data_IF_742274040867
#
_entry.id   IF_742274040867
#
_cell.length_a   1.000
_cell.length_b   1.000
_cell.length_c   1.000
_cell.angle_alpha   90.00
_cell.angle_beta   90.00
_cell.angle_gamma   90.00
#
_symmetry.space_group_name_H-M   'P 1'
#
loop_
_entity.id
_entity.type
_entity.pdbx_description
1 polymer ?
#
# COMPACT_ATOMS: atom_id res chain seq x y z
N UNK A 1 1.22 -6.38 13.48
CA UNK A 1 -0.05 -7.54 13.20
C UNK A 1 -0.14 -8.59 12.50
N UNK A 2 -1.03 -9.70 13.07
CA UNK A 2 -1.33 -10.95 12.56
C UNK A 2 -2.52 -11.38 12.28
N UNK A 3 -2.90 -11.86 11.10
CA UNK A 3 -4.11 -11.67 10.44
C UNK A 3 -4.50 -13.78 10.00
N UNK A 4 -5.01 -14.44 11.30
CA UNK A 4 -5.13 -15.87 11.30
C UNK A 4 -6.64 -16.35 10.65
N UNK A 5 -6.79 -16.83 9.70
CA UNK A 5 -7.64 -18.04 9.07
C UNK A 5 -9.00 -16.71 9.12
N UNK A 6 -8.93 -15.46 8.46
CA UNK A 6 -9.73 -14.49 8.82
C UNK A 6 -11.05 -14.40 7.75
N UNK A 7 -12.55 -14.22 8.36
CA UNK A 7 -13.44 -14.64 7.35
C UNK A 7 -14.25 -13.08 7.70
N UNK A 8 -14.41 -12.18 6.28
CA UNK A 8 -15.99 -11.24 7.03
C UNK A 8 -17.23 -12.13 6.16
N UNK A 9 -18.07 -12.25 6.27
CA UNK A 9 -19.19 -12.99 5.59
C UNK A 9 -21.05 -12.29 5.86
N UNK A 10 -20.81 -11.56 5.17
CA UNK A 10 -22.53 -10.56 5.45
C UNK A 10 -23.96 -11.41 5.37
N UNK A 11 -24.82 -11.28 5.90
CA UNK A 11 -25.69 -11.86 5.65
C UNK A 11 -26.32 -13.42 6.24
N UNK A 12 -27.56 -14.04 5.29
CA UNK A 12 -27.66 -15.48 5.43
C UNK A 12 -27.06 -16.68 6.32
N UNK A 13 -26.69 -17.65 5.77
CA UNK A 13 -25.84 -18.62 6.92
C UNK A 13 -24.08 -18.27 6.53
N UNK A 14 -23.48 -17.78 7.58
CA UNK A 14 -21.91 -17.78 7.25
C UNK A 14 -21.09 -19.20 7.45
N UNK A 15 -21.70 -19.92 7.95
CA UNK A 15 -21.23 -21.46 8.37
C UNK A 15 -21.62 -22.43 7.19
N UNK A 16 -22.69 -22.30 6.77
CA UNK A 16 -22.81 -22.96 5.00
C UNK A 16 -21.92 -22.26 4.03
N UNK A 17 -21.95 -20.70 4.05
CA UNK A 17 -21.21 -20.10 2.60
C UNK A 17 -20.00 -20.61 2.86
N UNK A 18 -19.30 -20.58 4.47
CA UNK A 18 -17.66 -20.55 4.46
C UNK A 18 -17.52 -22.33 3.78
N UNK A 19 -18.34 -23.13 3.99
CA UNK A 19 -17.99 -24.74 3.90
C UNK A 19 -18.31 -24.24 2.34
N UNK A 20 -19.05 -23.94 1.82
CA UNK A 20 -19.57 -24.16 0.22
C UNK A 20 -17.93 -23.43 -0.52
N UNK A 21 -17.95 -21.98 0.57
CA UNK A 21 -16.72 -22.09 -0.06
C UNK A 21 -14.94 -22.33 -0.23
N UNK A 22 -15.09 -23.77 0.50
CA UNK A 22 -14.22 -24.38 1.11
C UNK A 22 -14.26 -25.52 0.55
N UNK A 23 -15.33 -25.75 -0.15
CA UNK A 23 -15.42 -26.58 -1.34
C UNK A 23 -15.18 -26.17 -2.83
N UNK A 24 -14.40 -25.26 -2.94
CA UNK A 24 -14.62 -24.13 -4.35
C UNK A 24 -15.89 -23.55 -5.07
N UNK A 25 -16.74 -23.49 -4.53
CA UNK A 25 -18.16 -22.55 -4.88
C UNK A 25 -17.38 -21.44 -5.33
N UNK A 26 -17.70 -20.65 -6.02
CA UNK A 26 -17.46 -19.33 -6.76
C UNK A 26 -18.54 -18.30 -5.80
N UNK A 27 -18.37 -17.36 -5.57
CA UNK A 27 -19.01 -16.16 -4.42
C UNK A 27 -20.41 -16.10 -5.38
N UNK A 28 -21.04 -15.90 -6.46
CA UNK A 28 -21.60 -15.77 -7.12
C UNK A 28 -22.79 -17.60 -6.52
N UNK A 29 -22.48 -18.51 -6.51
CA UNK A 29 -22.85 -19.75 -6.21
C UNK A 29 -23.44 -19.71 -4.64
N UNK A 30 -22.13 -19.59 -4.15
CA UNK A 30 -22.55 -19.21 -2.25
C UNK A 30 -23.75 -18.34 -2.42
N UNK A 31 -23.34 -16.60 -3.04
CA UNK A 31 -24.87 -16.24 -2.70
C UNK A 31 -26.32 -16.78 -3.33
N UNK A 32 -26.34 -17.35 -4.33
CA UNK A 32 -27.18 -17.64 -4.55
C UNK A 32 -27.90 -18.48 -3.70
N UNK A 33 -27.24 -19.62 -3.11
CA UNK A 33 -27.20 -20.84 -2.08
C UNK A 33 -28.13 -20.41 -0.92
N UNK A 34 -26.48 -19.36 -0.46
CA UNK A 34 -26.72 -18.82 1.17
C UNK A 34 -27.80 -17.83 1.55
N UNK A 35 -27.54 -16.56 0.46
CA UNK A 35 -28.20 -15.50 0.65
C UNK A 35 -26.85 -14.77 1.27
N UNK A 36 -25.46 -15.38 1.40
CA UNK A 36 -24.71 -14.96 1.96
C UNK A 36 -23.41 -14.08 1.15
N UNK A 37 -22.89 -12.82 1.13
CA UNK A 37 -21.94 -12.32 0.37
C UNK A 37 -20.52 -12.72 1.35
N UNK A 38 -19.28 -13.24 0.55
CA UNK A 38 -18.03 -13.11 1.04
C UNK A 38 -17.65 -11.90 0.83
N UNK A 39 -17.02 -11.41 1.86
CA UNK A 39 -16.25 -10.02 1.19
C UNK A 39 -14.66 -10.68 2.04
N UNK A 40 -14.64 -11.42 3.19
CA UNK A 40 -12.96 -11.48 3.40
C UNK A 40 -13.37 -13.18 2.82
N UNK A 41 -12.16 -13.78 2.22
CA UNK A 41 -12.21 -15.50 1.91
C UNK A 41 -10.92 -15.75 2.78
N UNK A 42 -10.75 -16.53 3.70
CA UNK A 42 -9.45 -16.96 4.88
C UNK A 42 -8.04 -16.17 4.17
N UNK A 43 -8.19 -14.86 4.80
CA UNK A 43 -7.44 -13.97 5.02
C UNK A 43 -5.79 -14.35 5.76
N UNK A 44 -4.88 -14.72 5.27
CA UNK A 44 -3.57 -14.90 6.55
C UNK A 44 -2.53 -14.30 5.98
N UNK A 45 -1.82 -13.15 6.70
CA UNK A 45 -1.07 -12.35 6.55
C UNK A 45 -0.48 -11.85 8.21
N UNK A 46 1.16 -11.61 7.79
CA UNK A 46 1.49 -10.79 8.79
C UNK A 46 2.47 -9.43 8.51
N UNK A 47 2.06 -8.35 9.02
CA UNK A 47 2.48 -6.52 9.16
C UNK A 47 3.60 -7.12 10.42
N UNK A 48 4.74 -6.19 10.13
CA UNK A 48 5.63 -6.30 10.86
C UNK A 48 5.80 -4.65 11.58
N UNK A 49 6.49 -4.77 12.59
CA UNK A 49 6.67 -2.94 13.08
C UNK A 49 7.44 -2.33 12.28
N UNK A 50 7.25 -1.34 11.95
CA UNK A 50 7.75 -0.25 11.34
C UNK A 50 7.42 -0.73 9.49
N UNK A 51 7.03 -1.44 8.95
CA UNK A 51 6.41 -1.59 7.75
C UNK A 51 5.35 -1.02 7.24
N UNK A 52 5.69 -0.59 5.87
CA UNK A 52 4.52 -0.45 5.25
C UNK A 52 4.27 -1.56 4.32
N UNK A 53 2.70 -1.77 4.92
CA UNK A 53 2.51 -3.10 4.15
C UNK A 53 1.03 -3.11 3.30
N UNK A 54 0.86 -3.15 1.88
CA UNK A 54 0.00 -2.33 1.17
C UNK A 54 -0.93 -3.62 1.22
N UNK A 55 -2.38 -3.52 0.83
CA UNK A 55 -3.48 -4.21 0.18
C UNK A 55 -3.68 -4.22 -0.93
N UNK A 56 -3.57 -4.25 -1.75
CA UNK A 56 -4.37 -4.11 -3.42
C UNK A 56 -5.07 -5.01 -4.16
N UNK A 57 -5.22 -4.73 -4.72
CA UNK A 57 -6.19 -5.03 -5.99
C UNK A 57 -7.90 -5.13 -6.64
N UNK A 58 -8.54 -5.03 -7.37
CA UNK A 58 -10.04 -4.93 -7.56
C UNK A 58 -10.75 -4.07 -7.11
N UNK A 59 -11.53 -3.45 -7.32
CA UNK A 59 -13.35 -2.66 -6.53
C UNK A 59 -13.85 -4.06 -6.43
N UNK A 60 -14.32 -4.45 -5.26
CA UNK A 60 -14.69 -5.16 -4.18
C UNK A 60 -13.89 -6.50 -3.81
N UNK A 61 -13.26 -6.82 -4.44
CA UNK A 61 -12.08 -7.27 -3.75
C UNK A 61 -12.31 -7.98 -2.11
N UNK A 62 -12.43 -6.82 -1.44
CA UNK A 62 -12.67 -6.87 -0.11
C UNK A 62 -11.58 -6.29 1.05
N UNK A 63 -10.92 -5.60 -0.22
CA UNK A 63 -10.01 -4.65 0.77
C UNK A 63 -10.34 -3.67 2.37
N UNK A 64 -11.13 -2.92 1.72
CA UNK A 64 -11.71 -1.78 2.96
C UNK A 64 -12.64 -2.67 4.13
N UNK A 65 -12.99 -4.02 3.73
CA UNK A 65 -13.29 -4.70 5.05
C UNK A 65 -12.35 -5.46 5.55
N UNK A 66 -11.25 -6.06 5.20
CA UNK A 66 -10.36 -6.70 5.30
C UNK A 66 -9.65 -5.51 6.49
N UNK A 67 -9.33 -4.34 6.12
CA UNK A 67 -9.06 -3.22 7.21
C UNK A 67 -10.00 -2.74 8.18
N UNK A 68 -11.48 -2.35 7.80
CA UNK A 68 -12.37 -2.38 8.70
C UNK A 68 -12.45 -3.95 10.17
N UNK A 69 -11.96 -4.76 9.75
CA UNK A 69 -11.61 -5.73 10.35
C UNK A 69 -10.34 -6.48 11.29
N UNK A 70 -9.57 -5.55 10.63
CA UNK A 70 -8.49 -5.21 11.40
C UNK A 70 -8.56 -4.74 12.90
N UNK A 71 -8.95 -3.27 12.59
CA UNK A 71 -9.38 -1.94 13.70
C UNK A 71 -10.74 -2.89 14.34
N UNK A 72 -11.48 -3.92 13.46
CA UNK A 72 -12.40 -4.60 14.49
C UNK A 72 -14.19 -3.47 14.00
N UNK A 73 -13.56 -2.32 13.35
CA UNK A 73 -15.06 -1.47 13.18
C UNK A 73 -16.30 -2.35 12.26
N UNK A 74 -15.36 -3.71 11.54
CA UNK A 74 -16.44 -4.32 11.06
C UNK A 74 -16.44 -5.56 12.19
N UNK A 75 -16.93 -6.36 12.66
CA UNK A 75 -16.83 -7.87 13.22
C UNK A 75 -16.38 -8.64 12.42
N UNK A 76 -14.96 -9.16 12.41
CA UNK A 76 -14.93 -10.61 11.74
C UNK A 76 -16.25 -11.69 12.02
N UNK A 77 -16.48 -12.18 10.41
CA UNK A 77 -17.06 -13.61 10.75
C UNK A 77 -16.59 -14.71 11.63
N UNK A 78 -15.30 -15.60 11.19
CA UNK A 78 -14.51 -16.37 11.59
C UNK A 78 -13.24 -15.72 11.80
N UNK A 79 -11.92 -16.60 12.44
CA UNK A 79 -10.58 -16.04 12.54
C UNK A 79 -10.49 -15.17 13.45
N UNK A 80 -8.92 -14.72 13.72
CA UNK A 80 -8.29 -13.89 14.73
C UNK A 80 -7.57 -13.03 14.07
N UNK A 81 -7.56 -11.59 14.97
CA UNK A 81 -6.48 -10.77 14.50
C UNK A 81 -5.88 -10.38 15.76
N UNK A 82 -4.33 -10.37 15.61
CA UNK A 82 -3.45 -10.20 16.78
C UNK A 82 -2.87 -8.51 16.44
N UNK A 83 -2.78 -8.01 17.44
CA UNK A 83 -1.85 -6.90 17.56
C UNK A 83 -1.29 -6.99 18.95
N UNK A 84 -0.07 -6.33 18.72
CA UNK A 84 1.47 -6.51 19.50
C UNK A 84 1.25 -8.02 20.15
N UNK A 85 0.41 -8.95 19.47
CA UNK A 85 0.57 -10.45 19.87
C UNK A 85 -0.82 -10.64 20.88
N UNK A 86 -1.45 -9.69 20.90
CA UNK A 86 -2.82 -9.51 21.61
C UNK A 86 -3.83 -9.75 20.64
N UNK A 87 -4.83 -10.92 21.52
CA UNK A 87 -6.25 -10.56 20.06
C UNK A 87 -7.15 -9.99 20.48
N UNK A 88 -7.28 -9.23 19.37
CA UNK A 88 -8.09 -7.99 19.22
C UNK A 88 -9.54 -8.53 19.30
N UNK A 89 -9.80 -9.53 18.27
CA UNK A 89 -11.29 -10.18 17.90
C UNK A 89 -11.89 -10.18 19.48
N UNK A 90 -10.95 -11.07 20.50
CA UNK A 90 -11.34 -11.66 22.01
C UNK A 90 -11.81 -10.22 22.77
N UNK A 91 -11.50 -9.22 22.69
CA UNK A 91 -11.32 -7.78 23.42
C UNK A 91 -12.77 -7.61 23.29
N UNK A 92 -13.20 -7.07 24.61
CA UNK A 92 -14.46 -6.04 24.92
C UNK A 92 -14.29 -4.78 24.49
N UNK A 93 -15.57 -4.09 24.75
CA UNK A 93 -15.60 -2.78 24.17
C UNK A 93 -14.53 -1.58 24.73
N UNK A 94 -14.41 -1.68 25.95
CA UNK A 94 -13.62 -0.54 26.24
C UNK A 94 -11.77 -0.87 25.88
N UNK A 95 -11.26 -2.09 26.28
CA UNK A 95 -10.84 -2.39 25.95
C UNK A 95 -9.99 -2.02 24.19
N UNK A 96 -10.86 -2.44 23.58
CA UNK A 96 -10.84 -2.27 22.04
C UNK A 96 -11.01 -0.85 21.98
N UNK A 97 -12.00 0.14 22.28
CA UNK A 97 -11.57 1.71 22.46
C UNK A 97 -10.80 1.78 22.98
N UNK A 98 -9.94 1.68 24.07
CA UNK A 98 -8.58 1.69 24.59
C UNK A 98 -7.74 2.36 23.12
N UNK A 99 -7.15 0.35 23.03
CA UNK A 99 -6.84 0.39 21.96
C UNK A 99 -6.85 1.42 20.20
N UNK A 100 -7.73 1.87 19.88
CA UNK A 100 -8.29 2.55 18.87
C UNK A 100 -7.84 3.95 19.37
N UNK A 101 -7.90 3.70 20.79
CA UNK A 101 -7.55 5.92 21.00
C UNK A 101 -6.21 6.04 21.11
N UNK A 102 -5.20 4.74 21.54
CA UNK A 102 -3.61 5.30 21.85
C UNK A 102 -2.69 4.54 21.02
N UNK A 103 -3.52 3.43 20.32
CA UNK A 103 -2.48 2.67 19.56
C UNK A 103 -2.60 3.06 17.96
N UNK A 104 -3.89 2.79 17.38
CA UNK A 104 -4.16 3.26 16.14
C UNK A 104 -5.07 4.26 15.64
N UNK A 105 -4.39 4.32 14.61
CA UNK A 105 -5.52 5.92 13.90
C UNK A 105 -5.97 5.75 12.32
N UNK A 106 -6.63 6.07 11.69
CA UNK A 106 -7.34 5.51 10.60
C UNK A 106 -7.40 7.12 9.86
N UNK A 107 -7.36 6.66 8.79
CA UNK A 107 -7.83 7.06 7.47
C UNK A 107 -8.44 7.17 6.29
N UNK A 108 -9.74 7.50 6.05
CA UNK A 108 -10.66 6.91 6.00
C UNK A 108 -10.64 7.89 4.05
N UNK A 109 -10.99 6.79 3.09
CA UNK A 109 -11.35 7.19 1.93
C UNK A 109 -12.23 8.40 1.45
N UNK A 110 -12.96 8.48 2.11
CA UNK A 110 -14.06 10.11 2.22
C UNK A 110 -13.51 10.72 3.92
N UNK A 111 -12.74 11.70 3.71
CA UNK A 111 -12.34 12.26 4.46
C UNK A 111 -12.68 12.09 5.87
N UNK A 112 -13.59 12.02 5.92
CA UNK A 112 -14.51 11.87 7.79
C UNK A 112 -14.27 12.70 8.34
N UNK A 113 -14.33 13.67 7.94
CA UNK A 113 -14.23 15.23 8.58
C UNK A 113 -15.54 15.66 9.20
N UNK A 114 -15.77 16.12 10.45
CA UNK A 114 -16.73 16.49 10.69
C UNK A 114 -16.95 18.37 10.20
N UNK A 115 -17.76 18.44 10.01
CA UNK A 115 -18.09 19.50 8.60
C UNK A 115 -19.18 20.68 9.44
N UNK A 116 -19.01 20.29 11.54
CA UNK A 116 -19.53 21.58 12.09
C UNK A 116 -18.62 21.74 13.03
N UNK A 117 -17.44 21.25 12.33
CA UNK A 117 -15.99 21.76 12.94
C UNK A 117 -15.24 21.98 12.59
N UNK A 118 -14.33 23.33 13.37
CA UNK A 118 -13.04 23.54 12.22
C UNK A 118 -12.32 22.94 11.96
N UNK A 119 -11.27 23.00 11.10
CA UNK A 119 -9.86 22.07 10.35
C UNK A 119 -9.05 22.00 11.65
N UNK A 120 -8.75 23.05 13.26
CA UNK A 120 -8.15 22.72 14.32
C UNK A 120 -9.01 21.65 15.11
N UNK A 121 -10.35 22.01 15.22
CA UNK A 121 -11.56 20.87 15.71
C UNK A 121 -11.46 19.72 15.24
N UNK A 122 -10.77 19.60 13.98
CA UNK A 122 -10.92 18.34 13.17
C UNK A 122 -9.49 17.12 13.94
N UNK A 123 -8.80 17.93 13.62
CA UNK A 123 -7.22 17.78 14.29
C UNK A 123 -7.30 17.06 15.59
N UNK A 124 -7.34 18.01 16.39
CA UNK A 124 -7.87 18.36 17.71
C UNK A 124 -8.40 16.68 18.69
N UNK A 125 -9.67 16.40 17.84
CA UNK A 125 -10.34 15.39 18.22
C UNK A 125 -10.31 14.30 18.85
N UNK A 126 -8.97 13.49 18.13
CA UNK A 126 -8.68 12.11 18.83
C UNK A 126 -7.85 12.47 20.29
N UNK A 127 -7.40 13.69 20.32
CA UNK A 127 -6.66 13.84 21.53
C UNK A 127 -7.94 14.65 22.62
N UNK A 128 -8.76 15.38 22.01
CA UNK A 128 -10.01 15.44 22.86
C UNK A 128 -10.54 14.37 23.76
N UNK A 129 -10.53 13.30 22.97
CA UNK A 129 -11.57 12.01 23.12
C UNK A 129 -10.38 11.19 23.75
N UNK A 130 -9.20 11.67 23.85
CA UNK A 130 -8.52 10.98 24.72
C UNK A 130 -8.36 11.47 26.16
N UNK A 131 -8.91 12.63 26.24
CA UNK A 131 -8.85 13.27 27.65
C UNK A 131 -7.49 14.40 27.86
N UNK A 132 -6.80 14.81 27.10
CA UNK A 132 -5.79 15.65 26.93
C UNK A 132 -6.38 17.06 26.83
N UNK A 133 -5.44 17.74 27.82
CA UNK A 133 -5.79 19.08 28.39
C UNK A 133 -6.19 20.11 26.70
N UNK A 134 -7.10 21.25 26.92
CA UNK A 134 -7.34 22.05 25.44
C UNK A 134 -6.03 22.67 24.96
N UNK A 135 -4.93 23.12 25.98
CA UNK A 135 -3.92 24.07 25.26
C UNK A 135 -2.59 23.31 25.10
N UNK A 136 -2.66 21.70 25.62
CA UNK A 136 -1.78 20.84 24.78
C UNK A 136 -2.13 20.03 23.56
N UNK A 137 -3.43 19.96 23.37
CA UNK A 137 -4.06 19.66 22.22
C UNK A 137 -3.92 20.28 21.25
N UNK A 138 -4.06 21.97 21.49
CA UNK A 138 -4.32 22.83 20.10
C UNK A 138 -3.28 22.91 19.68
N UNK A 139 -1.89 22.77 20.91
CA UNK A 139 -0.68 23.12 20.27
C UNK A 139 0.10 21.86 19.62
N UNK A 140 0.13 20.54 19.93
CA UNK A 140 0.00 19.11 18.67
C UNK A 140 -0.78 19.41 17.54
N UNK A 141 -1.98 19.85 17.50
CA UNK A 141 -2.82 19.86 16.25
C UNK A 141 -2.28 21.03 15.39
N UNK A 142 -1.57 22.10 16.31
CA UNK A 142 -1.39 23.02 15.22
C UNK A 142 0.17 22.57 14.54
N UNK A 143 1.28 22.19 15.12
CA UNK A 143 2.12 21.12 14.70
C UNK A 143 2.05 20.10 13.71
N UNK A 144 0.67 19.19 13.70
CA UNK A 144 0.53 18.17 12.75
C UNK A 144 -0.26 18.98 11.56
N UNK A 145 -0.80 19.94 11.29
CA UNK A 145 -1.15 21.01 10.42
C UNK A 145 -0.39 21.80 9.59
N UNK A 146 0.88 22.03 10.48
CA UNK A 146 2.30 22.49 10.04
C UNK A 146 3.03 21.56 9.31
N UNK A 147 2.70 20.36 9.59
CA UNK A 147 3.78 19.41 8.70
C UNK A 147 3.21 18.85 7.89
N UNK A 148 1.70 19.14 7.78
CA UNK A 148 1.08 18.80 6.40
C UNK A 148 0.90 19.71 5.07
N UNK A 149 1.46 20.99 5.78
CA UNK A 149 1.38 22.54 5.03
C UNK A 149 0.17 23.11 4.87
N UNK A 150 -0.66 22.68 6.10
CA UNK A 150 -1.39 23.42 6.53
C UNK A 150 -1.66 24.60 8.04
N UNK A 151 -0.56 25.28 7.72
CA UNK A 151 -0.55 26.35 8.65
C UNK A 151 -1.40 27.82 8.31
N UNK A 152 -1.73 28.13 9.18
CA UNK A 152 -2.85 29.12 9.09
C UNK A 152 -4.27 28.63 8.69
N UNK A 153 -4.72 27.38 8.28
CA UNK A 153 -5.91 27.21 7.98
C UNK A 153 -6.73 26.62 9.33
N UNK A 154 -6.15 26.74 10.75
CA UNK A 154 -6.68 26.05 11.66
C UNK A 154 -8.14 26.46 12.14
N UNK A 155 -8.53 27.78 11.73
CA UNK A 155 -9.39 28.19 12.01
C UNK A 155 -10.89 28.54 10.81
N UNK A 156 -10.01 27.58 9.70
CA UNK A 156 -11.30 27.83 8.65
C UNK A 156 -12.06 26.49 8.54
N UNK A 157 -13.76 26.48 7.78
CA UNK A 157 -14.74 25.25 8.13
C UNK A 157 -13.96 24.31 6.59
N UNK A 158 -14.04 23.11 7.12
CA UNK A 158 -13.80 21.71 6.27
C UNK A 158 -14.72 22.11 4.90
N UNK A 159 -15.58 22.40 4.52
CA UNK A 159 -16.32 23.42 3.40
C UNK A 159 -15.74 24.61 2.63
N UNK A 160 -14.51 25.42 3.31
CA UNK A 160 -13.70 26.04 2.74
C UNK A 160 -12.43 25.82 2.03
N UNK A 161 -12.35 24.18 1.88
CA UNK A 161 -10.84 23.60 1.83
C UNK A 161 -11.64 22.83 0.19
N UNK A 162 -10.79 22.87 -0.73
CA UNK A 162 -10.18 21.90 -1.93
C UNK A 162 -10.21 20.24 -0.94
N UNK A 163 -10.39 19.79 -2.42
CA UNK A 163 -10.60 17.81 -1.75
C UNK A 163 -8.85 17.28 -1.00
N UNK A 164 -7.99 17.47 -1.67
CA UNK A 164 -6.60 17.59 -1.15
C UNK A 164 -6.30 18.87 -0.49
N UNK A 165 -7.30 19.51 0.14
CA UNK A 165 -6.68 19.96 1.51
C UNK A 165 -7.29 19.36 2.65
N UNK A 166 -8.67 19.00 2.31
CA UNK A 166 -9.41 17.86 3.14
C UNK A 166 -8.77 16.74 3.64
N UNK A 167 -8.04 16.01 2.83
CA UNK A 167 -7.23 14.61 2.90
C UNK A 167 -6.52 15.21 3.76
N UNK A 168 -5.42 15.99 3.58
CA UNK A 168 -4.08 16.81 4.53
C UNK A 168 -4.37 17.23 6.16
N UNK A 169 -5.84 17.51 6.09
CA UNK A 169 -6.83 17.51 7.51
C UNK A 169 -6.94 15.90 8.51
N UNK A 170 -7.63 15.30 6.86
CA UNK A 170 -7.71 13.82 8.20
C UNK A 170 -6.21 13.23 7.76
N UNK A 171 -5.46 13.09 7.46
CA UNK A 171 -4.05 12.64 7.53
C UNK A 171 -3.37 13.37 9.06
N UNK A 172 -3.39 14.83 8.81
CA UNK A 172 -3.17 15.42 10.13
C UNK A 172 -4.08 14.65 11.52
N UNK A 173 -5.02 14.70 11.70
CA UNK A 173 -5.86 13.79 12.50
C UNK A 173 -5.66 12.78 13.39
N UNK A 174 -5.52 11.77 11.86
CA UNK A 174 -4.80 10.36 12.62
C UNK A 174 -3.61 10.52 12.69
N UNK A 175 -2.46 11.74 12.31
CA UNK A 175 -0.99 11.59 12.69
C UNK A 175 -0.85 12.10 14.22
N UNK A 176 -1.66 13.16 14.58
CA UNK A 176 -1.83 13.77 15.90
C UNK A 176 -1.46 12.83 17.41
N UNK A 177 -2.39 11.87 17.15
CA UNK A 177 -2.31 11.23 17.99
C UNK A 177 -1.10 10.17 18.39
N UNK A 178 0.45 10.27 17.56
CA UNK A 178 1.38 9.17 17.40
C UNK A 178 1.01 8.17 17.47
N UNK A 179 0.50 7.24 16.55
CA UNK A 179 -0.13 5.97 16.62
C UNK A 179 1.06 4.88 16.23
N UNK A 180 1.03 3.92 16.87
CA UNK A 180 1.57 2.68 16.26
C UNK A 180 1.50 2.12 15.18
N UNK A 181 0.05 2.45 14.89
CA UNK A 181 -0.39 2.00 13.54
C UNK A 181 -1.24 2.77 12.73
N UNK A 182 -0.93 2.99 11.65
CA UNK A 182 -1.66 3.61 10.90
C UNK A 182 -2.81 2.56 9.53
N UNK A 183 -3.69 2.94 9.68
CA UNK A 183 -4.55 2.29 8.74
C UNK A 183 -5.24 3.16 7.76
N UNK A 184 -4.93 2.74 6.51
CA UNK A 184 -5.57 3.98 5.41
C UNK A 184 -6.02 3.29 4.51
N UNK A 185 -7.38 3.69 4.38
CA UNK A 185 -8.40 3.17 2.78
C UNK A 185 -8.57 4.07 1.63
N UNK A 186 -7.87 3.81 0.88
CA UNK A 186 -7.61 4.38 -0.58
C UNK A 186 -7.24 6.08 -0.24
N UNK A 187 -6.58 6.46 0.55
CA UNK A 187 -6.61 7.75 1.42
C UNK A 187 -5.95 8.71 0.25
N UNK A 188 -5.10 8.02 -0.82
CA UNK A 188 -5.05 9.28 -1.50
C UNK A 188 -6.03 9.06 -2.94
N UNK A 189 -6.73 7.97 -3.36
CA UNK A 189 -7.53 7.80 -4.31
C UNK A 189 -8.43 8.92 -5.21
N UNK A 190 -8.57 9.84 -3.79
CA UNK A 190 -9.39 11.02 -4.41
C UNK A 190 -8.42 12.48 -4.88
N UNK A 191 -6.94 12.18 -4.75
CA UNK A 191 -6.36 13.43 -5.45
C UNK A 191 -5.75 13.49 -6.74
N UNK A 192 -5.78 14.70 -7.29
CA UNK A 192 -5.57 15.02 -8.32
C UNK A 192 -3.88 14.38 -8.53
N UNK A 193 -3.20 14.02 -9.12
CA UNK A 193 -1.99 13.24 -9.73
C UNK A 193 -0.79 13.93 -8.88
N UNK A 194 -0.21 15.48 -8.95
CA UNK A 194 0.65 16.12 -8.22
C UNK A 194 0.42 16.30 -6.53
N UNK A 195 -0.46 16.57 -6.64
CA UNK A 195 -1.09 16.42 -5.06
C UNK A 195 -0.79 14.97 -4.47
N UNK A 196 -1.56 14.37 -4.91
CA UNK A 196 -1.13 12.37 -4.73
C UNK A 196 0.44 12.55 -4.57
N UNK A 197 1.55 12.85 -5.70
CA UNK A 197 2.60 12.55 -5.42
C UNK A 197 3.53 13.09 -4.69
N UNK A 198 3.08 14.61 -4.05
CA UNK A 198 3.63 15.13 -3.18
C UNK A 198 2.87 14.70 -1.64
N UNK A 199 1.73 13.96 -1.57
CA UNK A 199 1.22 13.17 0.10
C UNK A 199 2.16 12.37 -0.06
N UNK A 200 2.49 11.51 -0.73
CA UNK A 200 3.16 9.78 -0.87
C UNK A 200 4.61 10.47 -0.49
N UNK A 201 5.31 11.45 -0.60
CA UNK A 201 6.37 11.87 -0.44
C UNK A 201 6.66 12.31 1.02
N UNK A 202 5.58 13.11 1.52
CA UNK A 202 5.64 13.66 2.50
C UNK A 202 5.76 12.18 3.60
N UNK A 203 4.79 11.50 3.52
CA UNK A 203 4.27 10.02 4.30
C UNK A 203 5.50 9.17 4.28
N UNK A 204 6.27 9.19 3.38
CA UNK A 204 7.22 8.54 3.12
C UNK A 204 8.63 9.48 4.48
N UNK A 205 9.10 10.51 3.58
CA UNK A 205 9.79 11.46 4.71
C UNK A 205 9.39 11.49 6.11
N UNK A 206 8.19 11.61 6.54
CA UNK A 206 7.88 11.13 8.21
C UNK A 206 7.97 9.83 8.73
N UNK A 207 8.03 9.08 7.77
CA UNK A 207 8.20 7.39 8.16
C UNK A 207 9.86 6.96 8.68
N UNK A 208 10.80 7.78 7.99
CA UNK A 208 12.07 7.91 7.95
C UNK A 208 12.48 9.21 9.17
N UNK A 209 11.57 9.63 9.49
CA UNK A 209 12.02 10.21 10.51
C UNK A 209 11.45 10.35 12.08
N UNK A 210 10.07 9.42 11.88
CA UNK A 210 10.01 9.47 12.83
C UNK A 210 10.59 7.98 13.61
N UNK A 211 11.06 8.21 14.79
CA UNK A 211 11.71 6.80 15.39
C UNK A 211 11.08 6.92 17.00
N UNK A 212 10.15 5.56 17.33
CA UNK A 212 9.97 4.24 16.17
C UNK A 212 9.54 4.69 15.26
N UNK A 213 9.70 3.77 14.08
CA UNK A 213 8.68 4.61 12.59
C UNK A 213 7.26 3.91 12.75
N UNK A 214 6.23 4.60 12.19
CA UNK A 214 5.18 3.86 12.48
C UNK A 214 4.64 2.52 11.94
N UNK A 215 3.94 2.07 11.98
CA UNK A 215 3.98 0.48 11.27
C UNK A 215 2.15 1.03 10.19
N UNK A 216 2.49 0.94 8.96
CA UNK A 216 1.33 1.67 8.24
C UNK A 216 0.78 0.36 7.62
N UNK A 217 -0.40 -0.14 7.37
CA UNK A 217 -1.49 -0.89 6.63
C UNK A 217 -1.83 0.07 5.44
N UNK A 218 -1.89 0.17 4.29
CA UNK A 218 -1.90 1.16 3.33
C UNK A 218 -2.99 0.18 2.24
N UNK A 219 -4.05 0.36 2.04
CA UNK A 219 -5.26 -0.29 1.08
C UNK A 219 -4.78 1.01 -0.50
N UNK A 220 -4.93 0.42 -1.60
CA UNK A 220 -4.59 0.77 -2.59
C UNK A 220 -5.47 0.50 -3.87
N UNK A 221 -5.96 1.01 -4.99
CA UNK A 221 -5.92 -0.37 -6.16
C UNK A 221 -5.17 0.70 -7.39
N UNK A 222 -4.20 1.22 -6.66
CA UNK A 222 -3.45 1.56 -8.05
C UNK A 222 -1.81 0.82 -7.79
N UNK A 223 -1.13 0.43 -8.20
CA UNK A 223 -0.35 -0.86 -8.72
C UNK A 223 1.25 0.45 -8.51
N UNK A 224 1.18 1.58 -9.04
CA UNK A 224 2.54 2.32 -8.82
C UNK A 224 2.26 2.84 -7.45
N UNK A 225 1.20 3.42 -6.87
CA UNK A 225 1.47 3.83 -5.53
C UNK A 225 2.28 2.60 -4.68
N UNK A 226 1.43 1.12 -4.32
CA UNK A 226 1.76 0.33 -4.10
C UNK A 226 3.65 -0.50 -3.86
N UNK A 227 3.73 -0.21 -5.19
CA UNK A 227 5.14 -0.36 -5.65
C UNK A 227 6.26 0.66 -5.29
N UNK A 228 5.57 2.00 -4.87
CA UNK A 228 6.31 3.57 -4.71
C UNK A 228 6.59 3.63 -3.11
N UNK A 229 5.21 3.04 -2.93
CA UNK A 229 5.41 3.34 -0.89
C UNK A 229 5.30 2.05 -0.15
N UNK A 230 5.53 0.43 -0.27
CA UNK A 230 5.31 -0.85 0.00
C UNK A 230 6.39 -1.49 0.40
N UNK A 231 7.05 -1.70 1.20
CA UNK A 231 7.76 -2.62 1.44
C UNK A 231 7.32 -4.20 1.19
N UNK A 232 5.96 -4.40 1.60
CA UNK A 232 5.32 -5.40 1.07
C UNK A 232 4.18 -5.60 0.66
N UNK A 233 3.86 -6.15 -0.30
CA UNK A 233 2.33 -5.92 -0.78
C UNK A 233 1.43 -7.03 -0.86
N UNK A 234 0.44 -6.85 -0.76
CA UNK A 234 -0.54 -8.33 -0.94
C UNK A 234 -1.65 -7.74 -1.47
N UNK A 235 -1.69 -9.00 -2.55
CA UNK A 235 -2.86 -8.42 -3.86
C UNK A 235 -4.08 -9.66 -3.20
N UNK A 236 -5.27 -8.75 -3.46
CA UNK A 236 -6.10 -9.59 -2.99
C UNK A 236 -7.35 -9.76 -4.06
N UNK A 237 -7.66 -11.24 -4.12
CA UNK A 237 -8.56 -11.34 -5.62
C UNK A 237 -9.79 -12.38 -4.15
N UNK A 238 -11.29 -11.68 -4.72
CA UNK A 238 -12.39 -12.33 -4.10
C UNK A 238 -12.37 -12.79 -3.14
N UNK A 239 -11.59 -11.50 -2.15
CA UNK A 239 -11.82 -11.74 -1.00
C UNK A 239 -10.71 -12.75 -0.05
N UNK A 240 -9.91 -13.11 -0.89
CA UNK A 240 -8.51 -13.94 -0.47
C UNK A 240 -7.11 -12.93 -1.08
N UNK A 241 -6.30 -13.67 -0.13
CA UNK A 241 -5.04 -13.32 -0.53
C UNK A 241 -4.55 -14.23 -1.50
N UNK A 242 -4.29 -13.42 -2.64
CA UNK A 242 -3.91 -14.15 -4.02
C UNK A 242 -2.27 -14.09 -3.96
N UNK A 243 -1.44 -12.93 -3.71
CA UNK A 243 -0.05 -13.13 -3.58
C UNK A 243 0.44 -12.30 -2.60
N UNK A 244 1.63 -12.64 -1.57
CA UNK A 244 2.33 -11.54 -0.75
C UNK A 244 3.35 -11.29 -1.34
N UNK A 245 4.28 -10.41 -1.68
CA UNK A 245 5.54 -10.24 -1.77
C UNK A 245 6.41 -9.08 -1.75
N UNK A 246 7.72 -8.32 -1.79
CA UNK A 246 8.36 -7.05 -2.03
C UNK A 246 7.93 -6.78 -3.37
N UNK A 247 7.35 -5.01 -3.74
CA UNK A 247 8.21 -4.64 -4.89
C UNK A 247 8.47 -5.73 -6.12
N UNK A 248 9.73 -6.35 -5.78
CA UNK A 248 10.35 -6.80 -7.38
C UNK A 248 9.70 -7.98 -7.34
N UNK A 249 9.33 -9.25 -6.26
CA UNK A 249 9.01 -10.33 -6.40
C UNK A 249 7.58 -9.84 -6.98
N UNK A 250 6.70 -9.41 -6.38
CA UNK A 250 5.28 -8.70 -6.92
C UNK A 250 5.28 -8.85 -9.00
N UNK A 251 6.54 -8.12 -9.35
CA UNK A 251 6.95 -7.47 -10.67
C UNK A 251 7.69 -8.83 -11.16
N UNK A 252 8.62 -9.64 -10.86
CA UNK A 252 9.84 -10.70 -11.15
C UNK A 252 9.00 -12.00 -11.35
N UNK A 253 8.15 -11.88 -10.02
CA UNK A 253 7.30 -13.82 -9.86
C UNK A 253 5.72 -13.97 -9.64
N UNK A 254 5.02 -13.22 -10.42
CA UNK A 254 3.83 -13.41 -10.40
C UNK A 254 2.69 -14.68 -10.22
N UNK A 255 2.70 -14.87 -9.09
CA UNK A 255 1.78 -16.58 -8.51
C UNK A 255 0.97 -17.00 -9.86
N UNK A 256 0.29 -16.32 -10.22
CA UNK A 256 -0.76 -16.32 -11.09
C UNK A 256 -1.11 -15.36 -12.35
N UNK A 257 -2.07 -15.79 -13.16
CA UNK A 257 -2.29 -14.90 -14.31
C UNK A 257 -3.21 -13.67 -13.65
N UNK A 258 -3.64 -13.67 -12.66
CA UNK A 258 -4.42 -12.47 -11.94
C UNK A 258 -3.37 -11.50 -12.04
N UNK A 259 -2.43 -11.84 -11.16
CA UNK A 259 -1.30 -11.06 -10.41
C UNK A 259 -1.06 -10.55 -11.49
N UNK A 260 -0.36 -11.56 -12.55
CA UNK A 260 0.33 -11.12 -13.92
C UNK A 260 -0.20 -9.82 -14.29
N UNK A 261 -1.74 -10.42 -15.13
CA UNK A 261 -2.10 -9.31 -15.10
C UNK A 261 -1.97 -7.62 -14.74
N UNK A 262 -1.98 -7.62 -13.19
CA UNK A 262 -1.79 -6.08 -12.74
C UNK A 262 -0.62 -5.39 -13.24
N UNK A 263 0.92 -6.53 -13.30
CA UNK A 263 2.52 -6.05 -13.59
C UNK A 263 2.55 -6.02 -15.16
N UNK A 264 1.61 -6.14 -15.76
CA UNK A 264 1.85 -6.51 -17.30
C UNK A 264 1.98 -4.63 -17.96
N UNK A 265 1.33 -3.58 -17.18
CA UNK A 265 1.87 -2.17 -17.57
C UNK A 265 2.38 -1.27 -16.96
N UNK A 266 3.29 -2.07 -15.75
CA UNK A 266 4.49 -1.34 -14.90
C UNK A 266 5.99 -1.09 -15.63
N UNK A 267 6.47 -0.20 -15.78
CA UNK A 267 7.96 0.01 -16.11
C UNK A 267 8.30 -0.55 -14.72
N UNK A 268 8.91 -1.48 -14.84
CA UNK A 268 9.95 -2.88 -14.08
C UNK A 268 11.25 -1.99 -13.92
N UNK A 269 11.80 -1.29 -14.83
CA UNK A 269 13.25 -0.71 -15.06
C UNK A 269 13.76 0.39 -13.58
N UNK A 270 12.14 1.16 -13.10
CA UNK A 270 12.17 1.30 -11.97
C UNK A 270 12.62 1.11 -10.92
N UNK A 271 12.05 -0.23 -10.69
CA UNK A 271 11.90 -0.48 -9.45
C UNK A 271 12.56 -1.86 -9.18
N UNK A 272 12.88 -2.18 -10.32
CA UNK A 272 14.07 -3.53 -10.63
C UNK A 272 15.20 -3.54 -10.32
N UNK A 273 16.22 -3.97 -8.90
CA UNK A 273 17.19 -3.28 -8.40
C UNK A 273 18.34 -4.07 -9.31
N UNK A 274 19.34 -3.66 -9.14
CA UNK A 274 20.73 -3.99 -9.53
C UNK A 274 21.03 -5.98 -9.50
N UNK A 275 20.70 -6.22 -8.64
CA UNK A 275 21.10 -7.49 -7.68
C UNK A 275 20.32 -8.26 -8.47
N UNK A 276 19.18 -8.27 -8.95
CA UNK A 276 18.37 -9.15 -9.97
C UNK A 276 18.87 -9.20 -11.60
N UNK A 277 19.44 -8.70 -11.74
CA UNK A 277 19.95 -8.81 -12.86
C UNK A 277 21.56 -8.64 -12.79
N UNK A 278 22.39 -8.89 -11.93
CA UNK A 278 23.89 -9.30 -11.66
C UNK A 278 23.88 -10.28 -11.84
N UNK A 279 25.62 -10.73 -11.94
CA UNK A 279 25.72 -11.86 -12.20
C UNK A 279 27.55 -11.83 -11.49
N UNK A 280 28.00 -13.13 -11.23
CA UNK A 280 29.61 -13.25 -10.94
C UNK A 280 30.50 -12.28 -12.32
N UNK A 281 31.10 -11.93 -11.56
CA UNK A 281 32.39 -11.42 -11.86
C UNK A 281 33.23 -12.84 -12.92
N UNK A 282 33.41 -12.85 -14.52
CA UNK A 282 34.04 -13.58 -15.24
C UNK A 282 35.54 -13.79 -15.35
N UNK A 283 36.66 -14.98 -15.51
CA UNK A 283 37.70 -14.78 -15.39
C UNK A 283 37.94 -14.14 -16.34
N UNK A 284 37.49 -13.86 -17.35
CA UNK A 284 38.04 -12.81 -18.66
C UNK A 284 37.80 -11.51 -18.93
N UNK A 285 36.95 -10.80 -17.30
CA UNK A 285 36.51 -9.37 -17.21
C UNK A 285 37.02 -9.44 -15.86
N UNK A 286 37.66 -7.59 -16.15
CA UNK A 286 38.78 -6.69 -14.89
C UNK A 286 37.73 -5.46 -14.67
N UNK A 287 37.34 -5.58 -13.23
CA UNK A 287 36.57 -4.32 -12.54
C UNK A 287 37.70 -3.80 -11.46
N UNK A 288 37.89 -2.27 -11.85
CA UNK A 288 39.31 -1.31 -11.17
C UNK A 288 37.98 -1.38 -9.94
N UNK A 289 38.72 -1.36 -8.65
CA UNK A 289 38.70 -1.20 -7.38
C UNK A 289 38.46 0.15 -7.62
N UNK A 290 38.66 1.40 -8.02
CA UNK A 290 38.57 2.27 -7.83
C UNK A 290 37.65 3.22 -9.05
N UNK A 291 37.04 1.59 -9.30
CA UNK A 291 35.95 2.00 -11.10
C UNK A 291 34.57 2.88 -10.74
N UNK A 292 33.94 3.03 -11.55
CA UNK A 292 32.30 3.75 -11.06
C UNK A 292 31.72 2.09 -10.69
N UNK A 293 30.48 2.31 -9.71
CA UNK A 293 30.09 1.16 -8.71
C UNK A 293 28.92 1.16 -8.39
N UNK A 294 27.48 0.85 -8.66
CA UNK A 294 26.56 1.15 -7.91
C UNK A 294 26.07 0.03 -6.92
N UNK A 295 25.10 0.17 -5.68
CA UNK A 295 24.45 -0.35 -4.74
C UNK A 295 23.79 -1.71 -5.52
N UNK A 296 23.77 -2.92 -5.01
CA UNK A 296 23.02 -3.55 -5.32
C UNK A 296 21.30 -3.48 -5.32
N UNK A 297 20.92 -2.16 -4.65
CA UNK A 297 19.70 -1.90 -4.57
C UNK A 297 18.97 -0.30 -5.52
N UNK A 298 20.38 0.12 -6.38
CA UNK A 298 19.96 0.79 -7.31
C UNK A 298 19.18 0.39 -8.71
N UNK A 299 18.10 0.99 -8.70
CA UNK A 299 17.04 0.57 -9.87
C UNK A 299 17.89 0.85 -11.36
N UNK A 300 17.28 -0.24 -12.26
CA UNK A 300 17.99 -0.53 -13.69
C UNK A 300 17.86 0.93 -14.32
N UNK A 301 16.91 1.36 -14.38
CA UNK A 301 16.45 2.76 -15.19
C UNK A 301 18.06 3.90 -14.11
N UNK A 302 18.61 4.22 -13.32
CA UNK A 302 20.05 4.24 -13.12
C UNK A 302 21.21 4.21 -13.35
N UNK A 303 21.18 2.74 -13.79
CA UNK A 303 21.98 2.36 -14.19
C UNK A 303 22.66 2.56 -15.62
N UNK A 304 21.93 2.84 -16.38
CA UNK A 304 21.98 3.25 -17.56
C UNK A 304 22.84 4.69 -17.88
N UNK A 305 22.95 5.43 -17.37
CA UNK A 305 23.57 6.71 -17.49
C UNK A 305 25.00 6.11 -17.56
N UNK A 306 25.71 5.77 -16.29
CA UNK A 306 26.94 4.92 -15.63
C UNK A 306 27.59 3.06 -16.62
N UNK A 307 26.66 2.83 -16.99
CA UNK A 307 26.27 1.76 -17.95
C UNK A 307 27.35 2.02 -19.02
N UNK A 308 26.16 3.08 -20.18
CA UNK A 308 27.20 3.86 -21.53
C UNK A 308 27.83 4.16 -21.18
N UNK A 309 28.48 4.63 -20.07
CA UNK A 309 29.87 5.64 -20.40
C UNK A 309 30.98 4.31 -19.57
N UNK A 310 30.91 3.03 -19.44
CA UNK A 310 31.72 2.21 -19.15
C UNK A 310 32.35 1.48 -19.95
N UNK A 311 33.58 0.99 -20.39
CA UNK A 311 33.94 0.33 -21.07
C UNK A 311 33.89 -1.44 -20.80
N UNK A 312 32.92 -1.59 -19.85
CA UNK A 312 32.94 -2.91 -19.15
C UNK A 312 32.09 -3.41 -18.15
N UNK A 313 31.60 -4.12 -17.32
CA UNK A 313 30.70 -4.98 -16.90
C UNK A 313 30.82 -3.83 -15.35
N UNK A 314 29.49 -2.93 -15.00
CA UNK A 314 29.34 -2.39 -13.97
C UNK A 314 29.40 -3.17 -12.65
N UNK A 315 30.20 -2.83 -12.07
CA UNK A 315 30.32 -3.00 -9.97
C UNK A 315 29.28 -2.85 -9.42
N UNK A 316 28.57 -4.02 -9.18
CA UNK A 316 27.99 -3.88 -8.16
C UNK A 316 28.49 -3.81 -6.26
N UNK A 317 28.23 -2.92 -5.49
CA UNK A 317 29.16 -2.99 -4.01
C UNK A 317 28.30 -2.50 -3.12
N UNK A 318 28.29 -3.60 -2.08
CA UNK A 318 27.58 -3.10 -1.19
C UNK A 318 28.48 -1.52 -0.10
N UNK A 319 28.11 -1.22 0.79
CA UNK A 319 28.71 0.19 1.63
C UNK A 319 29.06 0.26 2.19
N UNK A 320 30.11 -1.68 2.74
CA UNK A 320 31.33 -1.98 3.11
C UNK A 320 32.44 -1.66 1.93
N UNK A 321 31.86 -1.55 0.70
CA UNK A 321 32.90 -1.73 -0.43
C UNK A 321 33.22 -3.02 -1.61
N UNK A 322 32.34 -3.87 -0.60
CA UNK A 322 32.55 -5.59 -1.12
C UNK A 322 31.98 -5.63 -2.18
N UNK A 323 32.87 -6.52 -3.01
CA UNK A 323 32.08 -7.01 -4.48
C UNK A 323 31.02 -7.70 -4.24
N UNK A 324 29.56 -7.13 -4.72
CA UNK A 324 28.63 -8.73 -4.59
C UNK A 324 28.70 -9.03 -6.15
N UNK A 325 29.05 -8.87 -7.54
CA UNK A 325 28.32 -9.04 -8.78
C UNK A 325 28.96 -7.87 -9.78
N UNK A 326 28.97 -8.04 -11.34
CA UNK A 326 28.53 -7.17 -11.95
C UNK A 326 27.09 -7.02 -13.11
N UNK A 327 27.02 -6.42 -13.18
CA UNK A 327 26.15 -5.37 -14.20
C UNK A 327 26.16 -5.79 -15.47
N UNK A 328 25.84 -6.23 -16.39
CA UNK A 328 26.54 -6.09 -17.70
C UNK A 328 25.14 -5.46 -19.07
N UNK A 329 25.66 -4.71 -19.72
CA UNK A 329 24.92 -3.59 -20.68
C UNK A 329 23.92 -4.86 -21.25
N UNK A 330 24.42 -6.17 -21.98
CA UNK A 330 23.76 -6.82 -22.06
C UNK A 330 22.24 -7.31 -21.09
N UNK A 331 22.52 -7.31 -19.97
CA UNK A 331 21.90 -7.85 -18.97
C UNK A 331 20.23 -6.98 -18.44
N UNK A 332 21.14 -5.30 -18.90
CA UNK A 332 20.31 -4.51 -18.51
C UNK A 332 19.25 -4.37 -19.77
N UNK A 333 20.12 -4.51 -20.68
CA UNK A 333 19.12 -4.24 -22.35
C UNK A 333 18.57 -5.22 -22.15
N UNK A 334 18.58 -6.44 -21.87
CA UNK A 334 17.35 -7.54 -22.19
C UNK A 334 16.01 -6.80 -20.93
N UNK A 335 16.34 -6.68 -19.91
CA UNK A 335 15.31 -6.25 -19.17
C UNK A 335 14.44 -5.20 -19.72
N UNK A 336 15.56 -3.95 -20.31
CA UNK A 336 14.58 -2.76 -21.06
C UNK A 336 14.08 -3.20 -22.00
N UNK A 337 14.53 -4.34 -22.73
CA UNK A 337 13.69 -4.76 -23.83
C UNK A 337 12.32 -5.40 -23.53
N UNK A 338 11.98 -6.09 -23.07
CA UNK A 338 11.41 -7.35 -21.97
C UNK A 338 10.37 -5.80 -21.62
N UNK A 339 10.55 -5.07 -21.36
CA UNK A 339 10.33 -3.60 -20.87
C UNK A 339 9.41 -2.94 -21.55
N UNK A 340 9.99 -2.57 -22.64
CA UNK A 340 9.14 -1.90 -24.03
C UNK A 340 8.45 -2.36 -24.62
N UNK A 341 8.60 -3.78 -24.95
CA UNK A 341 7.99 -5.00 -25.56
C UNK A 341 6.43 -4.92 -24.38
N UNK A 342 6.74 -4.86 -23.14
CA UNK A 342 5.44 -4.91 -22.68
C UNK A 342 4.91 -4.03 -22.69
N UNK A 343 5.16 -2.41 -23.03
CA UNK A 343 4.97 -0.94 -23.51
C UNK A 343 4.33 -1.46 -25.03
N UNK A 344 5.13 -1.61 -25.73
CA UNK A 344 3.85 -2.10 -27.43
C UNK A 344 3.08 -2.57 -27.37
N UNK A 345 2.77 -3.25 -26.33
CA UNK A 345 1.79 -4.60 -25.87
C UNK A 345 0.05 -3.47 -25.33
N UNK A 346 0.92 -2.83 -24.84
CA UNK A 346 0.18 -1.76 -24.14
C UNK A 346 -0.59 -0.98 -25.22
N UNK A 347 0.28 -0.01 -25.90
CA UNK A 347 -0.66 0.61 -27.36
C UNK A 347 -1.58 -0.26 -27.85
N UNK A 348 -1.02 -1.35 -28.40
CA UNK A 348 -1.80 -2.13 -29.15
C UNK A 348 -3.19 -2.59 -28.84
N UNK A 349 -3.24 -2.67 -27.21
CA UNK A 349 -4.61 -2.68 -26.16
C UNK A 349 -5.11 -1.75 -25.89
N UNK A 350 -4.84 -0.49 -25.90
CA UNK A 350 -5.53 0.66 -25.82
C UNK A 350 -6.41 1.22 -27.12
N UNK A 351 -5.61 0.85 -28.27
CA UNK A 351 -6.17 1.18 -29.69
C UNK A 351 -7.36 0.38 -30.17
N UNK A 352 -7.26 -0.54 -29.26
CA UNK A 352 -8.96 -1.66 -30.02
C UNK A 352 -9.93 -1.17 -28.73
N UNK A 353 -10.09 -0.22 -28.63
CA UNK A 353 -10.81 0.02 -27.03
C UNK A 353 -11.99 1.51 -27.67
N UNK A 354 -11.38 1.89 -28.59
CA UNK A 354 -11.76 3.07 -29.34
C UNK A 354 -12.59 2.77 -30.66
N UNK A 355 -12.89 1.71 -30.82
CA UNK A 355 -13.85 1.13 -32.46
C UNK A 355 -14.92 0.94 -31.31
N UNK A 356 -16.08 1.92 -32.25
CA UNK A 356 -17.42 1.62 -31.48
C UNK A 356 -18.25 0.78 -31.90
N UNK A 357 -18.89 0.40 -30.46
CA UNK A 357 -20.34 -0.67 -30.57
C UNK A 357 -20.93 -0.39 -31.85
N UNK A 358 -20.67 -0.77 -32.90
CA UNK A 358 -22.03 -0.53 -33.77
C UNK A 358 -23.39 -1.98 -33.13
N UNK A 359 -24.29 -0.82 -33.16
CA UNK A 359 -25.90 -0.78 -33.35
C UNK A 359 -25.95 -2.80 -33.22
N UNK A 360 -26.97 -3.43 -32.25
CA UNK A 360 -27.76 -4.33 -32.47
C UNK A 360 -28.74 -3.83 -31.21
N UNK A 361 -30.02 -3.07 -32.15
CA UNK A 361 -31.02 -2.82 -31.58
C UNK A 361 -31.83 -4.00 -32.50
N UNK A 362 -32.52 -5.18 -31.91
CA UNK A 362 -34.04 -5.60 -32.15
C UNK A 362 -34.06 -6.65 -31.20
#
# INVERSE_FOLDING_TARGET
IEVEGLWKIFGGNPERARTLAKEGKSKAEVKAETDSVIAVNDANFGVREQEIFVVMGLSGSGKSTLLRCVNRLIEPTFGAVKVHGEEVTAFDEDRLRELRRTKMSMVFQNFGLFPHRTVMGNVEYGLEVAGMDREQRREKAQQSLELVGLDGYGDSQTSELSGGMQQRVGLARALVNDPEILLMDEAFSALDPLIRADMQNELLELQEQWDPACTILFITHDLDEALKMGDRIAIMKDGGIAQIGTPTEILTEPADEYVRSFVENVDRTKIVPARTVMRDLRDDETVPADGPSVSPHTPIAELLPTLLDADGPLAVRDSDGSLRGVVSQEAVMKEVVENADGARRREARAGRTEEEPETAVA
#
